data_IF_143669844178
#
_entry.id   IF_143669844178
#
_cell.length_a   1.000
_cell.length_b   1.000
_cell.length_c   1.000
_cell.angle_alpha   90.00
_cell.angle_beta   90.00
_cell.angle_gamma   90.00
#
_symmetry.space_group_name_H-M   'P 1'
#
loop_
_entity.id
_entity.type
_entity.pdbx_description
1 polymer ?
#
# COMPACT_ATOMS: atom_id res chain seq x y z
N UNK A 1 -3.03 -9.57 -13.70
CA UNK A 1 -2.21 -8.77 -12.57
C UNK A 1 -0.51 -8.74 -13.62
N UNK A 2 -0.01 -8.02 -13.02
CA UNK A 2 1.29 -7.46 -13.92
C UNK A 2 2.09 -8.54 -13.11
N UNK A 3 3.42 -8.68 -14.71
CA UNK A 3 4.08 -10.24 -14.48
C UNK A 3 4.87 -9.07 -13.01
N UNK A 4 5.84 -9.57 -12.07
CA UNK A 4 5.80 -9.36 -10.97
C UNK A 4 7.66 -9.31 -10.74
N UNK A 5 7.94 -7.92 -10.85
CA UNK A 5 9.52 -7.64 -11.23
C UNK A 5 10.68 -8.40 -10.47
N UNK A 6 11.92 -8.93 -10.87
CA UNK A 6 12.78 -9.09 -10.22
C UNK A 6 13.39 -8.22 -9.01
N UNK A 7 13.27 -8.63 -7.33
CA UNK A 7 13.27 -7.93 -6.66
C UNK A 7 12.67 -7.22 -5.90
N UNK A 8 11.49 -7.17 -6.50
CA UNK A 8 9.98 -6.27 -5.68
C UNK A 8 9.63 -7.94 -5.30
N UNK A 9 9.05 -6.60 -3.86
CA UNK A 9 8.71 -7.81 -2.36
C UNK A 9 7.38 -7.68 -2.71
N UNK A 10 7.02 -6.88 -3.31
CA UNK A 10 5.08 -6.76 -3.28
C UNK A 10 4.50 -6.85 -4.83
N UNK A 11 3.63 -7.44 -4.97
CA UNK A 11 2.85 -7.06 -6.09
C UNK A 11 1.45 -7.98 -6.39
N UNK A 12 0.56 -7.15 -6.69
CA UNK A 12 -0.59 -7.29 -6.73
C UNK A 12 -1.87 -6.48 -6.50
N UNK A 13 -2.90 -7.07 -6.65
CA UNK A 13 -4.01 -5.52 -5.83
C UNK A 13 -4.64 -6.26 -4.22
N UNK A 14 -4.68 -5.05 -3.54
CA UNK A 14 -4.63 -5.20 -2.26
C UNK A 14 -5.87 -4.18 -1.81
N UNK A 15 -6.66 -4.62 -1.09
CA UNK A 15 -7.55 -3.12 -0.07
C UNK A 15 -7.12 -3.49 1.83
N UNK A 16 -7.56 -2.29 2.44
CA UNK A 16 -7.97 -2.16 3.60
C UNK A 16 -8.83 -0.97 3.90
N UNK A 17 -9.29 -1.63 4.94
CA UNK A 17 -9.96 -0.36 5.83
C UNK A 17 -9.30 0.50 6.99
N UNK A 18 -9.74 1.66 7.54
CA UNK A 18 -10.21 2.13 9.00
C UNK A 18 -10.86 2.62 9.22
N UNK A 19 -11.54 2.24 10.51
CA UNK A 19 -12.99 3.02 11.06
C UNK A 19 -12.36 4.05 12.22
N UNK A 20 -12.53 5.34 12.20
CA UNK A 20 -11.42 6.38 12.43
C UNK A 20 -12.61 7.38 13.42
N UNK A 21 -12.67 7.25 14.61
CA UNK A 21 -13.51 8.12 15.72
C UNK A 21 -12.81 9.30 16.11
N UNK A 22 -13.29 10.69 16.10
CA UNK A 22 -12.65 11.87 16.08
C UNK A 22 -14.02 12.16 16.87
N UNK A 23 -14.07 12.83 17.78
CA UNK A 23 -14.86 12.89 19.00
C UNK A 23 -16.00 12.31 19.06
N UNK A 24 -17.30 12.91 18.22
CA UNK A 24 -18.55 11.83 18.94
C UNK A 24 -18.65 11.46 17.18
N UNK A 25 -18.21 11.80 15.99
CA UNK A 25 -18.29 11.25 14.60
C UNK A 25 -17.16 10.17 14.74
N UNK A 26 -17.44 9.18 13.45
CA UNK A 26 -16.82 8.08 13.11
C UNK A 26 -17.27 8.35 11.71
N UNK A 27 -15.42 8.13 10.57
CA UNK A 27 -15.16 8.14 10.09
C UNK A 27 -14.66 6.69 9.04
N UNK A 28 -14.86 6.45 8.29
CA UNK A 28 -14.04 5.37 7.27
C UNK A 28 -13.09 5.83 6.35
N UNK A 29 -11.94 4.78 6.05
CA UNK A 29 -10.66 5.27 5.25
C UNK A 29 -10.64 3.72 4.63
N UNK A 30 -10.64 3.68 3.22
CA UNK A 30 -10.79 2.69 2.54
C UNK A 30 -9.48 3.13 1.44
N UNK A 31 -8.50 1.95 1.06
CA UNK A 31 -7.72 1.96 0.54
C UNK A 31 -7.39 1.19 0.09
N UNK A 32 -7.13 1.14 -1.72
CA UNK A 32 -6.92 0.26 -2.99
C UNK A 32 -5.78 0.28 -3.57
N UNK A 33 -4.75 -0.73 -3.36
CA UNK A 33 -3.00 -0.63 -3.71
C UNK A 33 -3.33 -1.95 -5.38
N UNK A 34 -2.33 -0.88 -6.23
CA UNK A 34 -1.92 -1.73 -7.17
C UNK A 34 -0.31 -1.75 -7.01
N UNK A 35 -0.01 -2.88 -6.76
CA UNK A 35 1.32 -2.78 -6.03
C UNK A 35 2.67 -3.59 -7.40
N UNK A 36 3.67 -3.14 -7.20
CA UNK A 36 4.85 -4.17 -7.67
C UNK A 36 5.81 -2.79 -7.69
N UNK A 37 6.45 -3.09 -6.69
CA UNK A 37 7.37 -2.05 -5.85
C UNK A 37 8.15 -2.89 -4.72
N UNK A 38 9.53 -2.07 -4.60
CA UNK A 38 10.34 -2.25 -3.47
C UNK A 38 11.46 -3.71 -3.40
N UNK A 39 12.23 -4.03 -2.81
CA UNK A 39 13.15 -4.90 -3.36
C UNK A 39 12.79 -6.48 -1.47
N UNK A 40 12.54 -7.46 -1.97
CA UNK A 40 13.00 -8.48 -1.32
C UNK A 40 13.27 -8.37 0.20
N UNK A 41 14.97 -7.71 0.46
CA UNK A 41 15.52 -7.65 1.28
C UNK A 41 15.40 -6.36 2.14
N UNK A 42 14.50 -5.35 1.81
CA UNK A 42 13.87 -4.30 2.56
C UNK A 42 11.95 -4.82 3.20
N UNK A 43 11.58 -5.95 2.61
CA UNK A 43 10.27 -6.21 2.79
C UNK A 43 10.42 -6.58 4.17
N UNK A 44 9.29 -5.79 5.06
CA UNK A 44 9.16 -6.02 6.69
C UNK A 44 7.12 -5.87 6.83
N UNK A 45 7.18 -6.87 8.11
CA UNK A 45 5.78 -6.98 8.18
C UNK A 45 5.42 -6.76 9.74
N UNK A 46 4.58 -5.95 9.94
CA UNK A 46 5.11 -5.19 11.41
C UNK A 46 6.12 -5.02 12.55
N UNK A 47 7.19 -4.70 11.30
CA UNK A 47 8.81 -4.34 11.50
C UNK A 47 9.29 -5.53 11.55
N UNK A 48 9.02 -6.40 11.41
CA UNK A 48 9.56 -7.90 11.29
C UNK A 48 10.70 -7.77 9.46
N UNK A 49 11.48 -8.02 9.75
CA UNK A 49 12.91 -8.08 8.46
C UNK A 49 12.16 -9.24 7.74
N UNK A 50 11.44 -10.00 7.60
CA UNK A 50 10.56 -11.06 6.61
C UNK A 50 11.33 -11.43 5.24
N UNK A 51 11.58 -10.56 4.44
CA UNK A 51 12.33 -10.94 3.13
C UNK A 51 13.57 -11.25 3.65
N UNK A 52 14.20 -10.63 4.42
CA UNK A 52 15.73 -11.56 4.99
C UNK A 52 15.51 -12.65 5.69
N UNK A 53 14.59 -13.00 6.45
CA UNK A 53 14.92 -13.86 6.78
C UNK A 53 14.00 -15.35 5.71
N UNK A 54 13.68 -14.73 4.73
CA UNK A 54 12.97 -15.70 3.39
C UNK A 54 13.55 -15.65 2.42
N UNK A 55 15.28 -15.11 2.57
CA UNK A 55 16.30 -14.64 1.53
C UNK A 55 16.38 -16.16 1.01
N UNK A 56 15.56 -17.55 1.06
CA UNK A 56 16.48 -18.93 0.01
C UNK A 56 14.90 -18.78 -0.50
N UNK A 57 13.83 -18.09 -0.52
CA UNK A 57 12.46 -18.65 -0.72
C UNK A 57 11.85 -17.53 -1.36
N UNK A 58 10.84 -17.36 -2.46
CA UNK A 58 10.37 -16.07 -2.91
C UNK A 58 10.95 -15.59 -4.20
N UNK A 59 12.27 -16.53 -4.64
CA UNK A 59 13.11 -16.27 -5.87
C UNK A 59 12.23 -16.31 -6.59
N UNK A 60 13.21 -15.54 -7.98
CA UNK A 60 12.18 -15.83 -9.45
C UNK A 60 13.34 -16.62 -10.55
N UNK A 61 12.65 -17.49 -10.69
CA UNK A 61 13.31 -18.44 -11.73
C UNK A 61 13.15 -17.22 -13.37
N UNK A 62 14.39 -17.14 -14.23
CA UNK A 62 14.06 -16.49 -15.44
C UNK A 62 15.05 -17.60 -16.08
N UNK A 63 14.40 -17.67 -16.94
CA UNK A 63 14.95 -17.68 -18.21
C UNK A 63 15.64 -17.45 -19.53
N UNK A 64 15.21 -16.02 -19.72
CA UNK A 64 15.45 -14.43 -20.34
C UNK A 64 16.26 -13.46 -19.43
N UNK A 65 17.18 -12.90 -19.64
CA UNK A 65 17.81 -11.88 -18.91
C UNK A 65 16.47 -11.03 -18.90
N UNK A 66 16.00 -10.08 -17.84
CA UNK A 66 15.46 -9.00 -17.64
C UNK A 66 15.99 -7.89 -18.37
N UNK A 67 14.96 -7.23 -19.01
CA UNK A 67 15.01 -5.90 -19.99
C UNK A 67 15.03 -4.86 -18.86
N UNK A 68 14.98 -5.03 -17.69
CA UNK A 68 14.59 -4.10 -16.52
C UNK A 68 15.66 -3.86 -15.87
N UNK A 69 15.77 -2.40 -14.84
CA UNK A 69 16.86 -2.23 -14.04
C UNK A 69 16.49 -2.53 -12.20
N UNK A 70 17.38 -2.97 -11.56
CA UNK A 70 17.15 -2.75 -10.33
C UNK A 70 16.89 -1.43 -9.51
N UNK A 71 15.26 -1.97 -9.15
CA UNK A 71 14.76 -0.46 -8.84
C UNK A 71 13.51 0.28 -9.42
N UNK A 72 13.49 -0.34 -10.85
CA UNK A 72 12.17 -0.58 -11.60
C UNK A 72 11.47 -1.25 -11.03
N UNK A 73 10.46 -0.05 -10.58
CA UNK A 73 9.08 -0.31 -9.94
C UNK A 73 8.27 0.58 -9.53
N UNK A 74 6.88 0.67 -8.70
CA UNK A 74 5.78 1.54 -8.66
C UNK A 74 4.91 1.15 -7.86
N UNK A 75 3.83 1.97 -7.39
CA UNK A 75 2.92 1.70 -6.83
C UNK A 75 1.58 2.79 -7.07
N UNK A 76 0.43 2.44 -7.29
CA UNK A 76 -0.37 2.70 -7.47
C UNK A 76 -1.35 2.82 -5.92
N UNK A 77 -1.84 4.14 -5.48
CA UNK A 77 -2.66 3.85 -4.24
C UNK A 77 -3.78 5.19 -4.46
N UNK A 78 -4.86 4.58 -4.22
CA UNK A 78 -6.12 5.06 -3.79
C UNK A 78 -6.82 5.04 -3.05
N UNK A 79 -6.85 6.08 -1.94
CA UNK A 79 -7.74 6.44 -0.81
C UNK A 79 -8.99 7.01 -0.76
N UNK A 80 -9.89 6.67 -0.32
CA UNK A 80 -11.11 7.34 -0.09
C UNK A 80 -11.56 7.01 1.54
N UNK A 81 -12.42 8.68 1.44
CA UNK A 81 -12.71 8.63 2.83
C UNK A 81 -14.03 9.67 2.71
N UNK A 82 -14.93 8.83 3.93
CA UNK A 82 -16.28 9.76 3.94
C UNK A 82 -15.93 11.14 5.10
N UNK A 83 -14.67 11.13 5.12
CA UNK A 83 -14.88 12.85 6.43
C UNK A 83 -14.51 13.48 5.81
N UNK A 84 -15.23 14.92 5.55
CA UNK A 84 -15.08 16.20 5.26
C UNK A 84 -14.11 16.84 4.82
N UNK A 85 -12.84 16.30 3.73
CA UNK A 85 -11.92 16.76 4.22
C UNK A 85 -11.66 17.77 2.36
N UNK A 86 -11.64 19.34 2.08
CA UNK A 86 -11.05 20.00 1.80
C UNK A 86 -9.91 19.13 0.56
N UNK A 87 -9.31 20.02 -0.65
CA UNK A 87 -8.27 19.30 -1.31
C UNK A 87 -6.96 19.55 -0.76
N UNK A 88 -6.71 20.79 -0.02
CA UNK A 88 -5.32 20.64 0.39
C UNK A 88 -5.15 19.53 1.79
N UNK A 89 -6.56 19.49 2.39
CA UNK A 89 -5.99 18.27 3.56
C UNK A 89 -5.91 17.14 2.67
N UNK A 90 -6.68 16.71 1.88
CA UNK A 90 -6.63 15.24 0.80
C UNK A 90 -5.14 15.35 0.41
N UNK A 91 -4.67 16.39 -0.05
CA UNK A 91 -3.41 16.41 -0.24
C UNK A 91 -2.17 16.19 0.68
N UNK A 92 -2.60 16.53 1.90
CA UNK A 92 -1.75 15.88 3.14
C UNK A 92 -2.48 14.90 3.41
N UNK A 93 -3.30 14.29 3.37
CA UNK A 93 -3.58 12.35 3.45
C UNK A 93 -3.12 11.79 2.35
N UNK A 94 -2.98 12.14 1.31
CA UNK A 94 -1.97 11.47 0.09
C UNK A 94 -0.67 11.59 0.75
N UNK A 95 0.29 12.15 1.31
CA UNK A 95 1.55 12.55 1.39
C UNK A 95 2.16 11.40 2.52
N UNK A 96 0.87 11.13 3.40
CA UNK A 96 1.39 9.94 4.39
C UNK A 96 1.32 8.56 3.96
N UNK A 97 0.53 8.60 2.58
CA UNK A 97 0.68 6.98 2.08
C UNK A 97 1.97 6.59 1.84
N UNK A 98 3.32 7.36 1.40
CA UNK A 98 4.15 7.41 1.79
C UNK A 98 4.84 6.13 2.71
N UNK A 99 4.19 6.99 4.29
CA UNK A 99 4.97 6.68 5.47
C UNK A 99 4.33 5.33 5.30
N UNK A 100 3.22 5.07 4.52
CA UNK A 100 2.40 3.39 4.49
C UNK A 100 3.78 2.47 3.72
N UNK A 101 3.72 2.63 2.98
CA UNK A 101 4.38 2.06 2.07
C UNK A 101 6.10 1.81 2.35
N UNK A 102 6.54 3.38 3.25
CA UNK A 102 7.72 2.79 4.03
C UNK A 102 8.03 2.10 5.12
N UNK A 103 6.48 1.80 5.79
CA UNK A 103 6.77 0.38 6.52
C UNK A 103 6.93 -1.18 5.91
N UNK A 104 6.50 -0.71 4.89
CA UNK A 104 6.68 -2.59 4.23
C UNK A 104 7.89 -2.42 3.89
N UNK A 105 8.91 -1.22 3.59
CA UNK A 105 9.57 -1.42 2.84
C UNK A 105 10.33 -0.71 1.53
N UNK A 106 8.98 -0.34 1.12
CA UNK A 106 9.21 0.60 0.00
C UNK A 106 10.16 1.70 0.07
N UNK A 107 10.85 2.17 -0.35
CA UNK A 107 11.86 3.42 -0.80
C UNK A 107 11.65 4.85 -1.53
N UNK A 108 10.92 4.41 -2.18
CA UNK A 108 10.75 5.14 -3.55
C UNK A 108 12.36 5.37 -4.07
N UNK A 109 12.43 4.73 -4.90
CA UNK A 109 13.33 4.92 -5.53
C UNK A 109 13.31 5.15 -7.13
N UNK A 110 14.70 5.87 -7.55
CA UNK A 110 15.00 6.54 -8.98
C UNK A 110 13.93 6.51 -9.61
N UNK A 111 13.72 4.98 -10.04
CA UNK A 111 13.52 4.55 -11.02
C UNK A 111 11.96 4.93 -10.90
N UNK A 112 11.03 4.61 -9.73
CA UNK A 112 9.69 4.57 -9.35
C UNK A 112 8.89 5.27 -9.57
N UNK A 113 8.01 5.26 -10.46
CA UNK A 113 6.76 6.41 -10.92
C UNK A 113 5.36 5.96 -9.83
N UNK A 114 5.78 6.13 -8.50
CA UNK A 114 4.43 5.95 -7.46
C UNK A 114 3.30 7.18 -7.56
N UNK A 115 2.28 6.70 -7.78
CA UNK A 115 1.28 7.53 -8.10
C UNK A 115 -0.01 7.59 -6.22
N UNK A 116 -0.13 8.63 -5.55
CA UNK A 116 -0.87 8.22 -4.69
C UNK A 116 -2.26 9.34 -4.81
N UNK A 117 -3.55 8.52 -4.89
CA UNK A 117 -4.95 9.92 -4.91
C UNK A 117 -5.46 9.49 -3.49
N UNK A 118 -5.99 10.69 -3.19
CA UNK A 118 -6.56 10.80 -1.70
C UNK A 118 -8.16 11.85 -2.36
N UNK A 119 -9.54 10.95 -2.20
CA UNK A 119 -10.63 11.57 -2.46
C UNK A 119 -11.61 11.40 -1.41
N UNK A 120 -12.28 12.44 -1.15
CA UNK A 120 -13.53 12.26 -0.15
C UNK A 120 -14.98 12.43 -0.50
N UNK A 121 -15.68 11.72 0.03
CA UNK A 121 -17.17 11.72 -0.65
C UNK A 121 -18.26 12.76 0.56
N UNK A 122 -17.83 13.05 1.48
CA UNK A 122 -18.38 13.87 2.09
C UNK A 122 -18.98 15.05 1.37
N UNK A 123 -18.50 15.95 0.88
CA UNK A 123 -18.99 16.94 -0.15
C UNK A 123 -19.65 16.31 -1.49
N UNK A 124 -21.03 16.11 -0.95
CA UNK A 124 -21.67 15.11 -2.88
C UNK A 124 -21.68 16.33 -4.00
N UNK A 125 -22.16 17.54 -3.42
CA UNK A 125 -22.58 19.16 -3.89
C UNK A 125 -20.97 19.21 -4.18
N UNK A 126 -20.02 19.96 -4.27
CA UNK A 126 -18.72 20.42 -4.36
C UNK A 126 -18.72 20.62 -5.79
N UNK A 127 -19.40 19.15 -6.89
CA UNK A 127 -18.94 19.49 -8.06
C UNK A 127 -20.48 20.70 -8.89
N UNK A 128 -21.11 20.83 -8.13
CA UNK A 128 -22.15 21.97 -8.64
C UNK A 128 -21.28 23.21 -9.32
N UNK A 129 -21.86 22.86 -11.00
CA UNK A 129 -20.83 24.67 -11.47
C UNK A 129 -21.87 26.03 -11.59
N UNK A 130 -23.30 25.67 -11.52
CA UNK A 130 -24.59 27.12 -11.68
C UNK A 130 -24.75 27.59 -10.18
N UNK A 131 -24.29 27.34 -9.25
CA UNK A 131 -23.96 28.41 -7.83
C UNK A 131 -22.87 28.47 -6.79
N UNK A 132 -22.98 28.89 -6.25
CA UNK A 132 -21.93 29.08 -4.64
C UNK A 132 -22.56 27.73 -4.20
N UNK A 133 -21.63 26.83 -4.05
CA UNK A 133 -21.91 25.64 -3.21
C UNK A 133 -21.19 25.73 -1.44
N UNK A 134 -22.02 25.24 -0.46
CA UNK A 134 -21.09 25.19 0.78
C UNK A 134 -20.52 24.11 0.95
N UNK A 135 -19.56 23.65 1.59
CA UNK A 135 -19.03 22.45 1.79
C UNK A 135 -18.21 22.42 3.35
N UNK A 136 -18.13 21.15 3.87
CA UNK A 136 -17.74 20.80 5.36
C UNK A 136 -16.49 20.43 5.04
N UNK A 137 -15.77 21.13 6.17
CA UNK A 137 -14.44 20.79 6.80
C UNK A 137 -13.97 20.62 8.16
N UNK A 138 -13.25 19.53 8.32
CA UNK A 138 -12.93 19.08 9.46
C UNK A 138 -11.48 19.96 9.82
N UNK A 139 -11.55 20.54 10.52
CA UNK A 139 -10.57 21.07 11.47
C UNK A 139 -9.61 20.55 11.64
N UNK A 140 -8.19 21.77 11.15
CA UNK A 140 -7.22 20.61 10.50
C UNK A 140 -6.38 20.43 12.59
N UNK A 141 -6.78 20.82 13.23
CA UNK A 141 -6.10 20.18 14.39
C UNK A 141 -6.72 18.49 14.52
N UNK A 142 -7.65 18.55 14.35
CA UNK A 142 -8.10 16.52 14.58
C UNK A 142 -8.23 16.01 13.14
N UNK A 143 -7.30 16.30 12.04
CA UNK A 143 -7.10 15.58 11.39
C UNK A 143 -6.15 14.02 11.58
N UNK A 144 -4.88 14.32 12.64
CA UNK A 144 -4.30 13.47 12.90
C UNK A 144 -4.52 12.08 13.25
N UNK A 145 -5.80 11.57 13.50
CA UNK A 145 -6.35 10.33 13.86
C UNK A 145 -6.55 9.47 12.05
N UNK A 146 -7.22 10.44 11.62
CA UNK A 146 -6.61 9.78 9.70
C UNK A 146 -5.31 9.81 9.21
N UNK A 147 -4.65 10.83 10.10
CA UNK A 147 -3.00 10.22 9.30
C UNK A 147 -2.44 9.17 9.79
N UNK A 148 -2.87 8.89 10.79
CA UNK A 148 -2.47 7.64 11.25
C UNK A 148 -3.65 6.53 10.92
N UNK A 149 -5.05 6.38 10.82
CA UNK A 149 -5.56 5.38 9.85
C UNK A 149 -4.80 5.37 8.20
N UNK A 150 -4.88 5.98 7.71
CA UNK A 150 -3.96 6.28 6.23
C UNK A 150 -3.01 5.25 6.23
N UNK A 151 -1.91 5.34 7.03
CA UNK A 151 -0.62 4.71 7.32
C UNK A 151 -0.75 3.53 7.53
N UNK A 152 -1.70 3.48 8.28
CA UNK A 152 -2.02 2.17 8.88
C UNK A 152 -2.74 0.69 8.01
N UNK A 153 -3.71 1.64 7.16
CA UNK A 153 -4.55 0.97 6.26
C UNK A 153 -3.47 0.59 4.95
N UNK A 154 -2.54 1.43 4.57
CA UNK A 154 -1.95 1.50 3.61
C UNK A 154 -0.85 0.38 3.52
N UNK A 155 -0.41 0.05 5.00
CA UNK A 155 0.05 -0.93 5.07
C UNK A 155 -0.37 -2.10 5.35
N UNK A 156 -2.09 -2.53 5.58
CA UNK A 156 -2.11 -3.72 5.43
C UNK A 156 -2.87 -3.53 3.60
N UNK A 157 -2.95 -2.81 3.28
CA UNK A 157 -3.42 -2.92 2.02
C UNK A 157 -2.59 -3.43 1.30
N UNK A 158 -0.99 -3.34 1.50
CA UNK A 158 0.44 -3.84 0.33
C UNK A 158 0.26 -5.74 1.19
N UNK A 159 0.20 -5.85 2.22
CA UNK A 159 0.61 -6.94 2.82
C UNK A 159 -0.69 -7.98 2.46
N UNK A 160 -2.05 -7.40 2.53
CA UNK A 160 -3.19 -7.99 1.61
C UNK A 160 -3.17 -8.30 0.27
N UNK A 161 -2.41 -7.41 -0.39
CA UNK A 161 -1.71 -7.96 -1.82
C UNK A 161 -0.85 -8.96 -1.89
N UNK A 162 -0.07 -8.95 -1.34
CA UNK A 162 1.12 -10.05 -0.62
C UNK A 162 0.60 -11.67 -0.54
N UNK A 163 -0.50 -11.28 0.55
CA UNK A 163 -0.71 -12.64 0.85
C UNK A 163 -2.31 -12.88 -0.10
N UNK A 164 -2.89 -12.38 -0.71
CA UNK A 164 -3.27 -12.37 -1.83
C UNK A 164 -3.04 -13.26 -3.19
N UNK A 165 -1.84 -12.69 -3.46
CA UNK A 165 -0.87 -13.38 -4.63
C UNK A 165 -0.68 -14.49 -4.92
N UNK A 166 -1.00 -15.21 -6.16
CA UNK A 166 -0.10 -16.43 -6.55
C UNK A 166 0.92 -16.51 -7.20
N UNK A 167 1.42 -17.67 -6.96
CA UNK A 167 2.43 -17.91 -8.33
C UNK A 167 2.19 -17.95 -10.02
N UNK A 168 2.99 -17.20 -10.84
CA UNK A 168 2.64 -16.71 -11.66
C UNK A 168 3.89 -17.26 -13.02
N UNK A 169 3.30 -17.49 -14.12
CA UNK A 169 3.97 -18.04 -14.82
C UNK A 169 3.96 -16.83 -15.83
N UNK A 170 4.95 -16.01 -16.14
CA UNK A 170 4.95 -15.30 -17.42
C UNK A 170 5.41 -15.41 -18.55
N UNK A 171 5.49 -14.75 -19.31
CA UNK A 171 6.15 -14.96 -21.15
C UNK A 171 7.66 -15.31 -20.66
N UNK A 172 8.08 -16.43 -21.77
CA UNK A 172 9.14 -17.32 -21.64
C UNK A 172 9.52 -18.30 -20.63
N UNK A 173 7.92 -18.47 -19.94
CA UNK A 173 8.27 -19.09 -18.94
C UNK A 173 8.92 -18.60 -17.27
N UNK A 174 9.18 -17.18 -17.31
CA UNK A 174 9.86 -16.83 -16.32
C UNK A 174 8.07 -17.19 -15.23
N UNK A 175 8.61 -16.87 -14.33
CA UNK A 175 8.08 -17.50 -12.59
C UNK A 175 7.81 -16.24 -12.27
N UNK A 176 7.38 -16.03 -10.95
CA UNK A 176 7.29 -15.15 -9.91
C UNK A 176 6.25 -15.91 -8.37
N UNK A 177 7.26 -16.20 -7.67
CA UNK A 177 6.49 -17.01 -6.38
C UNK A 177 5.60 -16.44 -5.40
N UNK A 178 4.51 -16.92 -5.41
CA UNK A 178 3.33 -16.31 -4.59
C UNK A 178 4.51 -16.40 -2.89
N UNK A 179 3.72 -15.56 -1.75
CA UNK A 179 4.57 -15.61 -0.36
C UNK A 179 4.20 -16.72 0.25
N UNK A 180 4.95 -17.57 0.63
CA UNK A 180 4.97 -18.80 1.65
C UNK A 180 4.38 -18.31 2.52
N UNK A 181 3.09 -18.57 3.04
CA UNK A 181 2.07 -18.22 4.20
C UNK A 181 2.57 -18.61 5.31
N UNK A 182 2.84 -20.33 5.36
CA UNK A 182 3.47 -20.98 6.57
C UNK A 182 4.57 -20.28 7.06
N UNK A 183 6.27 -20.20 6.19
CA UNK A 183 6.97 -19.72 6.48
C UNK A 183 6.37 -18.01 6.55
N UNK A 184 6.27 -17.38 6.48
CA UNK A 184 5.42 -15.85 7.05
C UNK A 184 5.32 -16.47 8.57
N UNK A 185 4.33 -16.75 9.14
CA UNK A 185 3.71 -17.31 9.95
C UNK A 185 4.94 -17.79 10.99
N UNK A 186 5.38 -18.84 10.60
CA UNK A 186 6.55 -18.82 11.40
C UNK A 186 7.94 -18.01 11.64
N UNK A 187 8.19 -17.10 10.89
CA UNK A 187 8.73 -15.82 10.93
C UNK A 187 8.25 -15.20 12.10
N UNK A 188 6.96 -14.71 11.75
CA UNK A 188 6.37 -13.50 12.68
C UNK A 188 6.36 -14.13 14.02
N UNK A 189 5.97 -15.35 14.09
CA UNK A 189 6.08 -16.61 15.83
C UNK A 189 7.54 -16.12 16.31
N UNK A 190 8.50 -16.14 15.76
CA UNK A 190 9.74 -16.45 15.78
C UNK A 190 10.20 -15.03 16.56
N UNK A 191 9.94 -13.98 16.27
CA UNK A 191 9.69 -12.46 16.71
C UNK A 191 8.58 -11.95 17.55
N UNK A 192 7.85 -13.03 17.92
CA UNK A 192 6.33 -12.85 18.85
C UNK A 192 5.32 -11.64 18.32
N UNK A 193 5.11 -11.63 16.49
CA UNK A 193 4.27 -10.73 16.28
C UNK A 193 2.89 -11.22 16.27
N UNK A 194 2.39 -12.76 16.26
CA UNK A 194 1.63 -13.56 16.20
C UNK A 194 1.64 -14.80 17.15
N UNK A 195 0.66 -15.20 17.69
CA UNK A 195 0.04 -16.67 18.87
C UNK A 195 0.57 -18.22 17.95
#
# INVERSE_FOLDING_TARGET
PAPVLPGTGAAGTGTASRVVRIKDSTYTIGVLVQSNFGSKNNFTIAGVPVGRELKDTMNYEFKAPPSYQPGDGSIIVVLATDAPLLPHQLKRIAARIALGVGKVGGRGENGSGDIFIAFSTANPTAFQREDFTKVDELPNDMINPLFNGTVQAVEEAIINAMVAAETMEGINGNKAYGVPHKLVIDVLKKYNRVK
#
